data_IF_182185927580
#
_entry.id   IF_182185927580
#
_cell.length_a   1.000
_cell.length_b   1.000
_cell.length_c   1.000
_cell.angle_alpha   90.00
_cell.angle_beta   90.00
_cell.angle_gamma   90.00
#
_symmetry.space_group_name_H-M   'P 1'
#
loop_
_entity.id
_entity.type
_entity.pdbx_description
1 polymer ?
#
# COMPACT_ATOMS: atom_id res chain seq x y z
N UNK A 1 2.62 -21.98 9.40
CA UNK A 1 3.22 -21.17 8.18
C UNK A 1 4.62 -20.26 8.41
N UNK A 2 6.05 -20.74 8.11
CA UNK A 2 7.08 -20.26 7.83
C UNK A 2 7.25 -19.61 6.30
N UNK A 3 7.20 -18.47 6.31
CA UNK A 3 7.73 -17.79 5.32
C UNK A 3 9.50 -17.83 4.83
N UNK A 4 9.97 -18.84 4.55
CA UNK A 4 11.45 -18.60 4.60
C UNK A 4 12.01 -17.83 3.62
N UNK A 5 12.10 -16.42 3.74
CA UNK A 5 12.82 -15.77 2.94
C UNK A 5 13.65 -15.70 2.20
N UNK A 6 14.25 -16.57 1.38
CA UNK A 6 15.69 -16.75 0.68
C UNK A 6 15.27 -17.05 -0.76
N UNK A 7 15.46 -16.18 -1.70
CA UNK A 7 16.20 -16.00 -3.23
C UNK A 7 16.11 -15.15 -3.65
N UNK A 8 15.87 -13.28 -3.04
CA UNK A 8 15.75 -12.24 -3.57
C UNK A 8 16.11 -11.02 -2.22
N UNK A 9 16.55 -10.05 -2.56
CA UNK A 9 17.27 -9.11 -1.57
C UNK A 9 15.12 -8.63 -1.41
N UNK A 10 15.21 -8.46 0.10
CA UNK A 10 13.62 -7.49 0.42
C UNK A 10 13.68 -6.60 0.09
N UNK A 11 12.85 -6.20 -0.58
CA UNK A 11 12.01 -4.65 -1.07
C UNK A 11 11.57 -3.56 -0.07
N UNK A 12 12.01 -2.65 -0.16
CA UNK A 12 10.92 -2.06 1.17
C UNK A 12 9.36 -1.46 0.34
N UNK A 13 8.84 -1.53 1.69
CA UNK A 13 7.23 -1.42 1.28
C UNK A 13 7.02 -0.46 1.87
N UNK A 14 6.08 0.37 0.80
CA UNK A 14 5.72 1.52 0.92
C UNK A 14 4.50 1.09 1.16
N UNK A 15 3.68 1.49 2.35
CA UNK A 15 2.18 2.15 2.44
C UNK A 15 1.24 2.97 1.92
N UNK A 16 0.11 3.14 1.43
CA UNK A 16 0.23 4.52 0.89
C UNK A 16 -1.51 4.36 1.95
N UNK A 17 -2.20 5.33 2.37
CA UNK A 17 -3.20 5.57 3.36
C UNK A 17 -3.82 6.88 2.69
N UNK A 18 -5.16 6.69 2.11
CA UNK A 18 -5.80 7.39 1.40
C UNK A 18 -6.11 8.77 2.07
N UNK A 19 -6.25 10.08 2.37
CA UNK A 19 -6.82 10.68 2.52
C UNK A 19 -8.49 11.23 2.74
N UNK A 20 -8.99 12.03 3.07
CA UNK A 20 -10.96 12.40 2.68
C UNK A 20 -11.13 12.77 3.75
N UNK A 21 -10.47 13.19 5.37
CA UNK A 21 -11.17 13.40 6.32
C UNK A 21 -12.14 12.03 7.17
N UNK A 22 -12.02 10.84 6.92
CA UNK A 22 -12.59 9.70 7.17
C UNK A 22 -13.71 9.91 6.58
N UNK A 23 -14.24 10.41 5.70
CA UNK A 23 -15.48 10.60 5.28
C UNK A 23 -15.79 10.16 3.50
N UNK A 24 -14.40 10.63 2.70
CA UNK A 24 -14.57 9.94 1.65
C UNK A 24 -13.22 9.59 1.30
N UNK A 25 -13.24 9.03 0.11
CA UNK A 25 -11.81 8.26 -0.61
C UNK A 25 -11.61 7.16 -0.82
N UNK A 26 -10.38 6.84 -1.54
CA UNK A 26 -10.22 5.32 -1.81
C UNK A 26 -8.97 4.95 -1.83
N UNK A 27 -8.74 3.70 -1.42
CA UNK A 27 -7.37 3.11 -1.93
C UNK A 27 -6.81 2.56 -3.28
N UNK A 28 -7.47 3.59 -4.46
CA UNK A 28 -7.12 3.20 -5.65
C UNK A 28 -5.95 4.51 -6.13
N UNK A 29 -5.14 4.16 -5.49
CA UNK A 29 -3.93 4.91 -5.57
C UNK A 29 -3.15 4.46 -7.07
N UNK A 30 -2.46 5.58 -8.05
CA UNK A 30 -1.73 5.49 -9.08
C UNK A 30 -0.28 5.56 -8.79
N UNK A 31 0.23 3.95 -8.48
CA UNK A 31 1.52 3.88 -7.96
C UNK A 31 3.05 3.65 -9.26
N UNK A 32 2.37 4.20 -9.84
CA UNK A 32 3.30 4.32 -11.67
C UNK A 32 4.84 4.87 -11.66
N UNK A 33 4.76 5.43 -10.64
CA UNK A 33 6.00 6.35 -10.48
C UNK A 33 6.62 5.94 -9.24
N UNK A 34 6.04 5.19 -8.40
CA UNK A 34 6.91 4.75 -6.68
C UNK A 34 7.13 3.06 -7.41
N UNK A 35 6.80 2.36 -8.17
CA UNK A 35 6.68 0.99 -8.71
C UNK A 35 8.48 0.82 -9.46
N UNK A 36 8.63 2.14 -10.22
CA UNK A 36 9.90 2.38 -10.74
C UNK A 36 11.21 2.05 -9.54
N UNK A 37 10.88 2.17 -8.38
CA UNK A 37 11.91 2.26 -7.28
C UNK A 37 12.21 0.89 -6.80
N UNK A 38 11.95 0.17 -7.44
CA UNK A 38 12.28 -1.45 -6.59
C UNK A 38 11.80 -1.52 -4.98
N UNK A 39 10.48 -1.03 -5.41
CA UNK A 39 10.04 -0.74 -3.91
C UNK A 39 8.10 -1.89 -3.99
N UNK A 40 7.80 -2.29 -3.21
CA UNK A 40 6.27 -2.76 -2.63
C UNK A 40 5.60 -1.60 -2.41
N UNK A 41 4.54 -1.77 -3.38
CA UNK A 41 3.86 -0.27 -2.84
C UNK A 41 2.12 -1.65 -2.79
N UNK A 42 1.55 -0.91 -1.25
CA UNK A 42 0.49 -1.38 -0.69
C UNK A 42 -0.83 -0.16 -0.73
N UNK A 43 -1.66 -0.30 -0.88
CA UNK A 43 -2.42 0.38 -0.77
C UNK A 43 -4.30 -0.47 -0.14
N UNK A 44 -4.53 0.59 0.47
CA UNK A 44 -5.74 -0.02 0.92
C UNK A 44 -6.99 0.80 1.00
N UNK A 45 -8.62 -0.12 1.61
CA UNK A 45 -9.53 0.54 2.09
C UNK A 45 -9.62 0.64 3.64
N UNK A 46 -9.99 2.24 4.08
CA UNK A 46 -10.55 1.55 5.20
C UNK A 46 -12.33 2.00 5.19
N UNK A 47 -12.98 1.93 6.36
CA UNK A 47 -14.21 2.33 6.54
C UNK A 47 -14.27 3.83 6.67
N UNK A 48 -15.07 4.25 5.97
CA UNK A 48 -15.30 5.71 5.66
C UNK A 48 -17.07 6.19 6.37
N UNK A 49 -16.87 7.56 7.29
CA UNK A 49 -18.56 8.12 8.29
C UNK A 49 -18.69 6.42 9.42
N UNK A 50 -20.01 6.12 9.65
CA UNK A 50 -20.31 6.01 10.69
C UNK A 50 -20.36 4.15 10.89
N UNK A 51 -19.30 3.40 9.57
CA UNK A 51 -19.50 2.28 9.16
C UNK A 51 -18.68 1.14 10.12
#
# INVERSE_FOLDING_TARGET
IKFDGTDGELLAVMVWIHGGAFVFGSGDYNADFLIEENVVVVTMNYRLGAL
#
